data_IF_588642967483
#
_entry.id   IF_588642967483
#
_cell.length_a   1.000
_cell.length_b   1.000
_cell.length_c   1.000
_cell.angle_alpha   90.00
_cell.angle_beta   90.00
_cell.angle_gamma   90.00
#
_symmetry.space_group_name_H-M   'P 1'
#
loop_
_entity.id
_entity.type
_entity.pdbx_description
1 polymer ?
#
# COMPACT_ATOMS: atom_id res chain seq x y z
N UNK A 1 -73.22 48.87 8.76
CA UNK A 1 -72.64 47.92 7.53
C UNK A 1 -71.05 48.63 7.60
N UNK A 2 -70.48 48.45 8.58
CA UNK A 2 -68.82 48.44 8.01
C UNK A 2 -67.76 47.61 8.86
N UNK A 3 -68.01 46.78 7.98
CA UNK A 3 -66.69 45.46 7.91
C UNK A 3 -65.20 45.99 7.77
N UNK A 4 -64.23 45.39 8.83
CA UNK A 4 -63.02 45.61 8.54
C UNK A 4 -61.97 45.24 7.60
N UNK A 5 -61.22 45.53 7.38
CA UNK A 5 -60.26 44.79 6.40
C UNK A 5 -58.91 45.04 7.00
N UNK A 6 -58.39 44.54 8.13
CA UNK A 6 -57.51 44.22 9.01
C UNK A 6 -56.13 43.39 7.87
N UNK A 7 -54.94 44.36 7.11
CA UNK A 7 -54.10 43.37 6.95
C UNK A 7 -52.92 42.98 7.43
N UNK A 8 -53.39 41.19 7.81
CA UNK A 8 -52.41 40.46 8.36
C UNK A 8 -51.30 40.04 7.56
N UNK A 9 -50.13 40.84 7.70
CA UNK A 9 -49.12 40.41 7.46
C UNK A 9 -48.57 39.49 7.93
N UNK A 10 -48.48 38.52 7.25
CA UNK A 10 -47.98 36.67 7.40
C UNK A 10 -45.85 37.43 7.74
N UNK A 11 -45.39 37.25 8.75
CA UNK A 11 -44.10 36.76 8.47
C UNK A 11 -43.79 36.57 7.92
N UNK A 12 -42.48 36.47 6.63
CA UNK A 12 -42.12 35.83 5.86
C UNK A 12 -41.05 34.33 6.53
N UNK A 13 -41.39 33.15 5.91
CA UNK A 13 -40.68 32.36 6.43
C UNK A 13 -39.49 32.28 6.14
N UNK A 14 -38.56 32.40 7.49
CA UNK A 14 -37.17 32.17 7.42
C UNK A 14 -36.39 31.64 6.25
N UNK A 15 -36.26 32.05 5.25
CA UNK A 15 -35.24 31.11 4.25
C UNK A 15 -34.11 30.72 4.79
N UNK A 16 -34.00 29.80 5.18
CA UNK A 16 -32.81 29.65 6.07
C UNK A 16 -31.32 30.10 5.52
N UNK A 17 -30.68 30.51 4.99
CA UNK A 17 -29.72 31.42 4.13
C UNK A 17 -28.84 30.23 4.33
N UNK A 18 -28.23 30.04 3.10
CA UNK A 18 -26.98 29.05 2.85
C UNK A 18 -25.54 29.23 3.66
N UNK A 19 -25.57 30.44 4.30
CA UNK A 19 -24.03 30.76 4.82
C UNK A 19 -24.46 29.89 6.37
N UNK A 20 -25.83 29.86 7.13
CA UNK A 20 -26.67 29.23 8.73
C UNK A 20 -26.41 27.77 8.10
N UNK A 21 -26.96 27.49 6.80
CA UNK A 21 -27.17 26.07 6.60
C UNK A 21 -25.58 24.92 6.93
N UNK A 22 -24.49 26.33 6.40
CA UNK A 22 -22.77 26.03 6.09
C UNK A 22 -22.31 26.22 7.32
N UNK A 23 -22.59 27.04 8.23
CA UNK A 23 -22.07 27.39 9.59
C UNK A 23 -22.97 25.77 10.43
N UNK A 24 -23.62 25.22 9.99
CA UNK A 24 -24.63 24.62 10.79
C UNK A 24 -23.39 23.01 10.60
N UNK A 25 -23.36 23.04 9.40
CA UNK A 25 -22.34 21.75 8.86
C UNK A 25 -21.08 21.89 9.09
N UNK A 26 -20.66 22.90 9.36
CA UNK A 26 -19.24 22.69 9.79
C UNK A 26 -19.36 22.48 11.73
N UNK A 27 -20.00 23.19 12.67
CA UNK A 27 -20.47 22.73 13.38
C UNK A 27 -20.23 21.09 13.63
N UNK A 28 -21.73 20.60 13.13
CA UNK A 28 -22.25 19.01 13.18
C UNK A 28 -20.32 18.20 12.61
N UNK A 29 -19.44 18.96 11.87
CA UNK A 29 -18.11 18.33 11.56
C UNK A 29 -16.80 18.66 12.35
N UNK A 30 -17.21 19.52 13.57
CA UNK A 30 -16.47 20.14 14.67
C UNK A 30 -16.64 19.19 15.97
N UNK A 31 -17.67 17.96 15.76
CA UNK A 31 -17.90 16.81 17.14
C UNK A 31 -17.35 15.90 17.37
N UNK A 32 -16.05 15.43 17.64
CA UNK A 32 -15.42 14.39 18.46
C UNK A 32 -15.29 13.21 17.86
N UNK A 33 -13.74 12.68 17.70
CA UNK A 33 -13.10 11.61 17.31
C UNK A 33 -14.01 10.39 17.92
N UNK A 34 -15.49 10.36 18.59
CA UNK A 34 -15.91 9.25 18.93
C UNK A 34 -16.30 8.21 18.49
N UNK A 35 -15.09 7.08 18.08
CA UNK A 35 -15.59 5.89 17.39
C UNK A 35 -16.96 4.96 18.42
N UNK A 36 -17.90 5.21 17.58
CA UNK A 36 -18.87 5.01 17.95
C UNK A 36 -19.25 3.74 17.81
N UNK A 37 -18.92 2.68 18.81
CA UNK A 37 -19.00 1.36 19.16
C UNK A 37 -20.43 1.21 19.01
N UNK A 38 -20.63 1.04 17.73
CA UNK A 38 -22.16 0.65 16.85
C UNK A 38 -22.21 -0.97 17.78
N UNK A 39 -23.04 -1.38 18.22
CA UNK A 39 -24.25 -3.05 18.62
C UNK A 39 -23.57 -3.96 17.43
N UNK A 40 -23.28 -5.05 17.62
CA UNK A 40 -22.63 -6.25 16.47
C UNK A 40 -23.74 -6.11 15.64
N UNK A 41 -25.21 -5.63 15.66
CA UNK A 41 -26.25 -5.46 14.57
C UNK A 41 -26.50 -4.73 13.96
N UNK A 42 -25.39 -3.19 14.07
CA UNK A 42 -25.33 -2.24 12.73
C UNK A 42 -24.19 -2.22 11.60
N UNK A 43 -24.21 -3.66 10.94
CA UNK A 43 -23.01 -3.36 9.54
C UNK A 43 -22.70 -1.66 9.42
N UNK A 44 -21.29 -1.77 9.41
CA UNK A 44 -20.78 -0.51 9.64
C UNK A 44 -21.02 0.14 7.89
N UNK A 45 -22.23 0.82 7.84
CA UNK A 45 -22.91 1.75 6.07
C UNK A 45 -23.06 0.70 5.78
N UNK A 46 -24.20 1.23 4.63
CA UNK A 46 -24.56 0.19 3.02
C UNK A 46 -23.19 0.62 2.51
N UNK A 47 -22.09 0.37 2.83
CA UNK A 47 -21.17 0.25 1.30
C UNK A 47 -21.91 -0.01 0.20
N UNK A 48 -21.61 0.04 -1.17
CA UNK A 48 -22.26 0.16 -2.32
C UNK A 48 -21.57 -1.10 -2.38
N UNK A 49 -22.43 -2.27 -3.32
CA UNK A 49 -21.75 -4.03 -3.59
C UNK A 49 -19.85 -3.25 -4.15
N UNK A 50 -20.28 -2.33 -5.01
CA UNK A 50 -19.20 -1.84 -5.93
C UNK A 50 -18.06 -1.30 -4.53
N UNK A 51 -18.32 -0.90 -3.84
CA UNK A 51 -17.24 -0.79 -3.18
C UNK A 51 -16.57 -1.59 -1.82
N UNK A 52 -17.63 -2.41 -1.47
CA UNK A 52 -17.25 -3.80 -0.90
C UNK A 52 -16.43 -4.63 -2.15
N UNK A 53 -16.77 -4.73 -2.93
CA UNK A 53 -15.93 -5.77 -4.25
C UNK A 53 -14.55 -4.72 -4.23
N UNK A 54 -14.29 -3.37 -4.46
CA UNK A 54 -12.95 -2.69 -4.74
C UNK A 54 -12.35 -2.85 -3.44
N UNK A 55 -12.59 -2.82 -1.96
CA UNK A 55 -12.07 -3.07 -0.87
C UNK A 55 -11.22 -4.52 -0.83
N UNK A 56 -12.07 -5.65 -1.30
CA UNK A 56 -11.60 -7.20 -1.26
C UNK A 56 -10.36 -7.47 -2.60
N UNK A 57 -10.61 -6.62 -3.27
CA UNK A 57 -9.45 -6.40 -4.35
C UNK A 57 -8.14 -6.04 -4.41
N UNK A 58 -8.09 -4.79 -3.37
CA UNK A 58 -7.08 -4.15 -3.43
C UNK A 58 -5.68 -4.25 -3.01
N UNK A 59 -5.68 -5.82 -2.09
CA UNK A 59 -4.86 -6.46 -1.75
C UNK A 59 -3.94 -7.33 -2.55
N UNK A 60 -5.06 -7.54 -3.69
CA UNK A 60 -4.03 -8.41 -4.68
C UNK A 60 -4.05 -7.32 -6.14
N UNK A 61 -4.64 -6.60 -6.03
CA UNK A 61 -3.63 -5.44 -7.10
C UNK A 61 -2.35 -5.18 -6.41
N UNK A 62 -2.35 -4.35 -5.38
CA UNK A 62 -1.03 -4.32 -5.11
C UNK A 62 0.14 -5.08 -4.86
N UNK A 63 -0.51 -6.42 -4.41
CA UNK A 63 0.64 -7.64 -4.81
C UNK A 63 0.78 -8.13 -6.14
N UNK A 64 0.04 -7.68 -7.46
CA UNK A 64 0.69 -7.86 -8.37
C UNK A 64 2.00 -7.01 -8.83
N UNK A 65 1.56 -5.72 -8.59
CA UNK A 65 2.73 -4.65 -8.62
C UNK A 65 4.23 -5.14 -8.03
N UNK A 66 3.88 -5.19 -6.15
CA UNK A 66 4.97 -5.41 -5.97
C UNK A 66 5.79 -7.39 -6.60
N UNK A 67 4.97 -8.16 -7.00
CA UNK A 67 5.93 -9.48 -8.27
C UNK A 67 6.17 -8.91 -9.16
N UNK A 68 5.61 -8.01 -9.80
CA UNK A 68 5.74 -7.40 -11.42
C UNK A 68 7.37 -6.48 -11.13
N UNK A 69 7.49 -5.80 -10.44
CA UNK A 69 8.42 -4.55 -10.05
C UNK A 69 9.70 -5.40 -9.52
N UNK A 70 9.03 -6.55 -8.83
CA UNK A 70 10.52 -7.07 -8.18
C UNK A 70 11.03 -8.17 -9.16
N UNK A 71 10.50 -8.25 -9.68
CA UNK A 71 10.65 -9.57 -10.95
C UNK A 71 11.33 -9.09 -11.96
N UNK A 72 10.69 -7.84 -12.53
CA UNK A 72 11.66 -6.54 -13.34
C UNK A 72 12.78 -6.17 -13.04
N UNK A 73 12.84 -6.00 -11.62
CA UNK A 73 14.25 -5.46 -11.34
C UNK A 73 15.07 -6.86 -11.08
N UNK A 74 15.35 -7.51 -10.42
CA UNK A 74 15.53 -8.77 -10.56
C UNK A 74 16.02 -9.28 -12.16
N UNK A 75 15.09 -9.84 -12.81
CA UNK A 75 15.65 -9.86 -14.50
C UNK A 75 16.69 -8.65 -14.94
N UNK A 76 16.10 -7.50 -15.55
CA UNK A 76 17.10 -6.88 -15.26
C UNK A 76 18.65 -6.55 -14.66
N UNK A 77 18.97 -6.46 -13.36
CA UNK A 77 20.28 -7.19 -12.36
C UNK A 77 20.70 -8.12 -12.89
N UNK A 78 20.06 -8.98 -13.39
CA UNK A 78 20.56 -10.50 -13.68
C UNK A 78 20.79 -10.36 -14.85
N UNK A 79 19.96 -10.07 -16.14
CA UNK A 79 20.50 -9.29 -17.79
C UNK A 79 22.09 -8.39 -17.53
N UNK A 80 22.13 -7.46 -16.51
CA UNK A 80 23.29 -6.86 -16.55
C UNK A 80 24.49 -7.41 -15.89
N UNK A 81 24.43 -8.34 -14.89
CA UNK A 81 25.22 -9.04 -14.63
C UNK A 81 25.85 -10.40 -15.58
N UNK A 82 25.31 -10.62 -16.60
CA UNK A 82 25.78 -11.39 -17.38
C UNK A 82 26.50 -11.26 -18.39
N UNK A 83 27.61 -11.81 -18.56
CA UNK A 83 28.48 -11.01 -20.02
C UNK A 83 28.22 -11.71 -21.29
N UNK A 84 27.21 -12.83 -21.29
CA UNK A 84 26.55 -13.18 -22.54
C UNK A 84 24.79 -13.56 -22.35
N UNK A 85 24.19 -13.35 -23.58
CA UNK A 85 22.54 -14.00 -23.33
C UNK A 85 22.47 -15.04 -21.85
N UNK A 86 21.07 -14.37 -21.80
CA UNK A 86 20.83 -15.54 -19.98
C UNK A 86 20.52 -16.67 -20.35
N UNK A 87 20.02 -17.42 -21.74
CA UNK A 87 20.44 -18.62 -22.18
C UNK A 87 21.29 -19.48 -21.97
N UNK A 88 22.15 -18.63 -21.74
CA UNK A 88 24.23 -19.42 -22.41
C UNK A 88 24.24 -18.89 -20.84
N UNK A 89 23.63 -18.64 -19.90
CA UNK A 89 24.72 -18.28 -18.64
C UNK A 89 24.12 -19.36 -17.69
N UNK A 90 25.40 -19.69 -17.29
CA UNK A 90 25.39 -20.89 -15.94
C UNK A 90 24.33 -20.23 -14.60
N UNK A 91 23.11 -21.36 -14.57
CA UNK A 91 22.48 -21.42 -13.68
C UNK A 91 23.19 -20.75 -12.29
N UNK A 92 24.15 -21.08 -11.72
CA UNK A 92 25.23 -20.72 -10.99
C UNK A 92 25.26 -19.06 -10.50
N UNK A 93 25.04 -17.94 -11.64
CA UNK A 93 25.21 -17.03 -12.02
C UNK A 93 23.56 -16.11 -11.70
N UNK A 94 22.66 -17.11 -12.01
CA UNK A 94 21.20 -16.62 -11.94
C UNK A 94 20.69 -16.89 -10.69
N UNK A 95 20.92 -17.99 -9.86
CA UNK A 95 20.44 -18.19 -9.15
C UNK A 95 20.27 -17.37 -7.77
N UNK A 96 21.33 -16.47 -7.18
CA UNK A 96 21.04 -15.70 -6.14
C UNK A 96 19.90 -14.33 -6.75
N UNK A 97 19.66 -14.02 -7.87
CA UNK A 97 18.48 -12.61 -8.50
C UNK A 97 17.48 -14.06 -8.47
N UNK A 98 17.56 -15.19 -8.57
CA UNK A 98 15.92 -16.17 -8.44
C UNK A 98 15.36 -16.15 -6.82
N UNK A 99 16.82 -16.24 -6.24
CA UNK A 99 16.38 -16.93 -4.76
C UNK A 99 16.04 -15.55 -3.68
N UNK A 100 16.90 -14.41 -4.39
CA UNK A 100 16.51 -13.08 -3.70
C UNK A 100 14.90 -12.63 -3.76
N UNK A 101 14.47 -12.52 -4.64
CA UNK A 101 13.00 -12.30 -5.01
C UNK A 101 12.02 -12.99 -4.63
N UNK A 102 12.50 -14.62 -4.50
CA UNK A 102 11.21 -15.76 -3.66
C UNK A 102 11.63 -15.14 -2.32
N UNK A 103 12.79 -15.17 -1.82
CA UNK A 103 12.51 -14.43 0.21
C UNK A 103 11.61 -13.48 0.06
N UNK A 104 11.91 -12.23 -0.54
CA UNK A 104 11.36 -11.36 -0.50
C UNK A 104 10.30 -10.92 -0.53
N UNK A 105 9.51 -11.90 -1.52
CA UNK A 105 7.88 -11.44 -1.84
C UNK A 105 7.65 -12.66 -0.77
N UNK A 106 8.29 -13.90 -0.55
CA UNK A 106 7.50 -14.88 0.54
C UNK A 106 7.42 -14.38 1.96
N UNK A 107 8.71 -13.38 2.20
CA UNK A 107 8.38 -12.73 3.23
C UNK A 107 7.64 -12.01 3.50
N UNK A 108 7.05 -11.39 2.77
CA UNK A 108 5.99 -9.69 2.28
C UNK A 108 5.20 -10.44 2.60
N UNK A 109 4.60 -11.70 1.90
CA UNK A 109 3.25 -12.55 1.96
C UNK A 109 3.34 -13.30 3.27
N UNK A 110 4.19 -14.13 4.09
CA UNK A 110 3.86 -14.83 5.35
C UNK A 110 4.08 -13.79 6.50
N UNK A 111 4.40 -12.79 6.64
CA UNK A 111 4.18 -11.72 7.33
C UNK A 111 3.13 -10.73 7.29
N UNK A 112 1.71 -10.72 6.56
CA UNK A 112 1.16 -10.14 6.01
C UNK A 112 1.21 -8.93 6.26
N UNK A 113 2.66 -8.34 5.45
CA UNK A 113 2.77 -7.13 5.08
C UNK A 113 1.66 -6.17 4.24
N UNK A 114 0.99 -6.93 3.39
CA UNK A 114 -0.17 -6.51 2.62
C UNK A 114 -0.99 -6.56 3.60
N UNK A 115 -1.19 -6.63 4.42
CA UNK A 115 -2.61 -6.35 5.57
C UNK A 115 -2.14 -4.95 6.40
N UNK A 116 -2.87 -3.59 5.59
CA UNK A 116 -3.00 -2.48 6.40
C UNK A 116 -3.40 -2.79 7.54
N UNK A 117 -2.91 -2.89 8.93
CA UNK A 117 -3.67 -3.14 9.68
C UNK A 117 -3.56 -1.58 10.42
N UNK A 118 -5.17 -1.28 10.84
CA UNK A 118 -5.60 0.34 11.21
C UNK A 118 -4.82 0.49 12.09
N UNK A 119 -4.16 -0.24 13.04
CA UNK A 119 -3.98 0.00 14.08
C UNK A 119 -2.00 0.29 14.10
N UNK A 120 -1.29 -0.26 13.30
CA UNK A 120 -0.13 -0.02 13.10
C UNK A 120 0.48 1.34 12.87
N UNK A 121 1.57 1.72 13.25
CA UNK A 121 2.16 3.12 12.98
C UNK A 121 2.69 2.78 11.58
N UNK A 122 2.43 3.80 10.94
CA UNK A 122 3.18 3.93 9.30
C UNK A 122 4.78 3.62 8.85
N UNK A 123 5.49 3.54 10.26
CA UNK A 123 6.64 4.04 10.50
C UNK A 123 7.04 2.43 11.10
N UNK A 124 6.33 1.95 11.38
CA UNK A 124 6.87 0.37 11.63
C UNK A 124 6.61 -0.19 10.77
N UNK A 125 5.45 -0.22 9.80
CA UNK A 125 5.54 -0.89 8.60
C UNK A 125 6.12 -1.05 7.77
N UNK A 126 7.16 0.48 7.85
CA UNK A 126 7.84 0.82 6.73
C UNK A 126 9.12 0.40 7.07
N UNK A 127 9.49 0.38 8.64
CA UNK A 127 10.91 -0.21 8.39
C UNK A 127 10.72 -1.79 8.80
N UNK A 128 10.01 -2.10 8.58
CA UNK A 128 9.49 -3.73 8.52
C UNK A 128 9.86 -3.83 7.27
N UNK A 129 9.21 -3.44 6.08
CA UNK A 129 9.07 -3.39 5.19
C UNK A 129 10.61 -3.68 4.07
N UNK A 130 11.56 -2.55 4.50
CA UNK A 130 12.58 -2.52 4.36
C UNK A 130 13.98 -3.49 5.00
N UNK A 131 13.31 -4.13 6.41
CA UNK A 131 14.22 -5.14 6.84
C UNK A 131 13.66 -6.17 6.16
N UNK A 132 12.69 -6.79 6.14
CA UNK A 132 12.54 -7.54 4.87
C UNK A 132 13.61 -7.79 3.40
N UNK A 133 13.42 -6.55 2.97
CA UNK A 133 13.94 -6.47 1.75
C UNK A 133 15.18 -6.26 1.69
N UNK A 134 15.97 -5.81 2.78
CA UNK A 134 17.51 -6.04 2.98
C UNK A 134 17.97 -7.22 3.63
N UNK A 135 16.69 -8.38 4.52
CA UNK A 135 17.14 -9.41 4.84
C UNK A 135 16.97 -10.27 3.21
N UNK A 136 16.20 -10.35 2.19
CA UNK A 136 16.33 -10.81 1.26
C UNK A 136 17.74 -10.67 0.30
N UNK A 137 18.06 -9.29 0.76
CA UNK A 137 19.25 -9.49 -0.22
C UNK A 137 20.86 -9.72 0.50
N UNK A 138 20.54 -9.88 1.99
CA UNK A 138 21.48 -11.06 2.66
C UNK A 138 21.59 -12.30 1.74
N UNK A 139 20.57 -12.81 2.04
CA UNK A 139 19.98 -14.25 1.32
C UNK A 139 20.48 -14.48 0.14
N UNK A 140 20.31 -13.36 -0.77
CA UNK A 140 21.06 -13.35 -2.52
C UNK A 140 22.30 -13.28 -2.30
N UNK A 141 22.96 -12.01 -1.56
CA UNK A 141 24.52 -12.27 -1.70
C UNK A 141 24.92 -14.13 -0.70
N UNK A 142 24.66 -14.47 -0.16
CA UNK A 142 24.79 -15.77 0.76
C UNK A 142 25.04 -16.83 -0.03
N UNK A 143 23.99 -16.39 -1.07
CA UNK A 143 23.98 -17.60 -2.14
C UNK A 143 24.48 -17.46 -3.22
N UNK A 144 24.71 -16.22 -3.72
CA UNK A 144 26.07 -15.85 -4.69
C UNK A 144 27.06 -16.31 -4.05
N UNK A 145 27.10 -16.07 -2.80
CA UNK A 145 28.92 -16.60 -1.86
C UNK A 145 29.20 -17.88 -2.33
N UNK A 146 28.32 -18.61 -1.67
CA UNK A 146 28.02 -20.31 -1.49
C UNK A 146 27.86 -20.76 -3.03
N UNK A 147 27.72 -20.31 -3.97
CA UNK A 147 27.65 -20.71 -5.32
C UNK A 147 28.90 -20.33 -5.91
N UNK A 148 29.61 -18.83 -5.74
CA UNK A 148 30.11 -18.53 -6.98
C UNK A 148 31.74 -18.17 -6.11
N UNK A 149 31.87 -17.99 -4.61
CA UNK A 149 32.90 -18.02 -3.83
C UNK A 149 33.66 -16.28 -4.42
N UNK A 150 34.98 -16.55 -4.77
CA UNK A 150 35.67 -14.96 -5.61
C UNK A 150 34.73 -14.55 -6.58
N UNK A 151 34.19 -15.38 -7.33
CA UNK A 151 33.61 -15.09 -8.47
C UNK A 151 31.97 -14.53 -8.65
N UNK A 152 31.60 -13.66 -7.38
CA UNK A 152 30.14 -13.29 -6.94
C UNK A 152 30.17 -12.25 -7.55
N UNK A 153 29.27 -12.11 -8.17
CA UNK A 153 28.82 -10.13 -8.91
C UNK A 153 28.40 -9.45 -7.35
N UNK A 154 29.16 -9.19 -6.82
CA UNK A 154 28.54 -8.06 -5.20
C UNK A 154 27.93 -7.14 -5.90
N UNK A 155 28.81 -6.21 -6.58
CA UNK A 155 27.77 -5.23 -7.27
C UNK A 155 26.51 -5.10 -8.01
N UNK A 156 26.48 -6.23 -8.58
CA UNK A 156 24.77 -6.31 -9.40
C UNK A 156 24.08 -6.62 -7.97
N UNK A 157 24.58 -7.58 -7.11
CA UNK A 157 23.42 -8.12 -5.90
C UNK A 157 23.42 -7.00 -5.02
N UNK A 158 24.02 -5.83 -4.59
CA UNK A 158 24.64 -4.52 -3.48
C UNK A 158 23.49 -3.71 -4.62
N UNK A 159 23.28 -3.61 -5.86
CA UNK A 159 22.41 -2.60 -6.80
C UNK A 159 20.95 -3.30 -7.08
N UNK A 160 20.87 -4.29 -6.52
CA UNK A 160 19.65 -5.40 -6.36
C UNK A 160 18.90 -4.73 -5.37
N UNK A 161 20.06 -5.01 -4.42
CA UNK A 161 19.45 -5.12 -3.17
C UNK A 161 18.28 -3.37 -2.70
N UNK A 162 19.50 -2.09 -3.10
CA UNK A 162 19.36 -1.21 -2.48
C UNK A 162 18.15 -0.93 -3.52
N UNK A 163 17.90 -1.20 -4.98
CA UNK A 163 17.06 -1.08 -5.37
C UNK A 163 15.81 -1.47 -5.63
N UNK A 164 15.31 -2.61 -4.75
CA UNK A 164 14.08 -3.59 -4.36
C UNK A 164 13.85 -2.71 -2.86
N UNK A 165 14.72 -2.67 -1.69
CA UNK A 165 14.21 -1.55 -1.03
C UNK A 165 13.60 -0.09 -1.19
N UNK A 166 14.37 0.68 -2.17
CA UNK A 166 13.20 1.65 -2.87
C UNK A 166 12.22 1.63 -3.29
N UNK A 167 12.47 0.55 -4.16
CA UNK A 167 10.67 0.34 -4.59
C UNK A 167 9.81 -0.56 -3.84
N UNK A 168 10.46 -1.49 -2.80
CA UNK A 168 9.21 -1.78 -2.04
C UNK A 168 8.65 -0.56 -1.04
N UNK A 169 10.19 -0.13 -0.53
CA UNK A 169 9.34 1.41 0.03
C UNK A 169 8.13 2.34 -0.69
N UNK A 170 9.08 2.29 -1.75
CA UNK A 170 8.11 3.60 -2.47
C UNK A 170 6.71 3.28 -2.83
N UNK A 171 6.50 1.89 -3.20
CA UNK A 171 5.11 1.10 -3.15
C UNK A 171 4.26 1.06 -1.89
N UNK A 172 4.89 1.05 -0.61
CA UNK A 172 3.88 0.81 0.31
C UNK A 172 3.80 2.03 1.27
N UNK A 173 4.32 3.41 0.57
CA UNK A 173 4.36 4.88 0.79
C UNK A 173 2.85 5.28 0.20
N UNK A 174 2.75 4.85 -0.99
CA UNK A 174 1.22 5.02 -1.78
C UNK A 174 0.28 4.95 -1.30
#
# INVERSE_FOLDING_TARGET
>A
MTHAASLHVDPPARAMDAIALQALAADAGAGSKGVSRRGPFRPQVWLNARQKHSSRLAPYYFRAFDVVAVSAISLLCAWAAAPDSLIHTELSRVLPFVIGPLVLLGLLRSLGLYRFQREASAMVHLASVSAVAVFAGACAITVGVLTRGPHVEMTGLLVWTGISVLVVYGLHMA
#
